data_IF_621894875570
#
_entry.id   IF_621894875570
#
_cell.length_a   1.000
_cell.length_b   1.000
_cell.length_c   1.000
_cell.angle_alpha   90.00
_cell.angle_beta   90.00
_cell.angle_gamma   90.00
#
_symmetry.space_group_name_H-M   'P 1'
#
loop_
_entity.id
_entity.type
_entity.pdbx_description
1 polymer ?
#
# COMPACT_ATOMS: atom_id res chain seq x y z
N UNK A 1 -45.15 1.12 21.16
CA UNK A 1 -44.70 0.04 21.67
C UNK A 1 -44.59 -1.78 20.30
N UNK A 2 -45.94 -1.88 20.28
CA UNK A 2 -45.84 -3.23 19.54
C UNK A 2 -45.02 -2.89 18.35
N UNK A 3 -45.53 -1.86 17.52
CA UNK A 3 -45.03 -1.38 16.51
C UNK A 3 -43.10 -0.59 16.52
N UNK A 4 -42.62 -0.40 17.74
CA UNK A 4 -41.70 -0.25 17.80
C UNK A 4 -40.93 -1.65 17.97
N UNK A 5 -41.31 -2.59 18.82
CA UNK A 5 -40.94 -4.12 18.55
C UNK A 5 -40.47 -4.58 17.56
N UNK A 6 -41.39 -4.12 16.65
CA UNK A 6 -41.56 -4.79 15.33
C UNK A 6 -39.71 -4.64 14.83
N UNK A 7 -39.46 -3.36 14.88
CA UNK A 7 -37.88 -2.72 14.45
C UNK A 7 -37.26 -3.54 14.92
N UNK A 8 -37.20 -3.95 16.39
CA UNK A 8 -36.08 -5.18 16.31
C UNK A 8 -35.74 -6.64 16.03
N UNK A 9 -36.47 -6.76 15.10
CA UNK A 9 -37.16 -8.44 14.73
C UNK A 9 -36.67 -8.17 13.53
N UNK A 10 -35.46 -9.08 13.15
CA UNK A 10 -34.59 -8.98 12.32
C UNK A 10 -34.80 -10.68 11.33
N UNK A 11 -35.28 -11.12 10.55
CA UNK A 11 -35.64 -12.24 9.91
C UNK A 11 -34.57 -12.56 8.83
N UNK A 12 -33.45 -13.37 9.21
CA UNK A 12 -32.74 -13.84 8.11
C UNK A 12 -33.51 -14.51 6.74
N UNK A 13 -33.35 -14.63 5.73
CA UNK A 13 -34.28 -15.22 4.72
C UNK A 13 -32.73 -16.00 4.24
N UNK A 14 -33.84 -17.44 4.08
CA UNK A 14 -32.20 -18.34 3.51
C UNK A 14 -32.41 -18.15 2.01
N UNK A 15 -31.54 -17.97 1.49
CA UNK A 15 -31.33 -17.90 0.14
C UNK A 15 -30.77 -16.31 -0.43
N UNK A 16 -31.70 -15.51 0.30
CA UNK A 16 -31.39 -14.14 -0.13
C UNK A 16 -30.32 -13.66 0.83
N UNK A 17 -30.07 -13.50 2.02
CA UNK A 17 -29.21 -13.34 2.40
C UNK A 17 -28.16 -14.16 2.76
N UNK A 18 -26.85 -13.63 2.27
CA UNK A 18 -25.24 -14.26 1.80
C UNK A 18 -24.42 -14.34 2.84
N UNK A 19 -24.58 -13.75 3.75
CA UNK A 19 -23.59 -13.15 4.86
C UNK A 19 -24.35 -13.00 6.44
N UNK A 20 -24.50 -13.76 7.11
CA UNK A 20 -25.17 -13.73 8.62
C UNK A 20 -24.35 -12.93 9.22
N UNK A 21 -23.55 -12.25 9.15
CA UNK A 21 -22.49 -11.30 9.78
C UNK A 21 -23.06 -9.93 9.39
N UNK A 22 -24.03 -9.71 7.75
CA UNK A 22 -24.82 -8.67 7.64
C UNK A 22 -25.72 -8.18 8.60
N UNK A 23 -26.33 -9.12 8.50
CA UNK A 23 -27.70 -9.40 8.70
C UNK A 23 -27.87 -9.13 10.24
N UNK A 24 -26.86 -9.91 11.26
CA UNK A 24 -26.83 -9.56 12.52
C UNK A 24 -26.33 -7.71 12.42
N UNK A 25 -25.48 -7.21 11.99
CA UNK A 25 -24.58 -6.31 12.04
C UNK A 25 -26.20 -5.25 11.18
N UNK A 26 -26.64 -5.38 10.61
CA UNK A 26 -27.83 -4.88 10.51
C UNK A 26 -28.47 -4.75 11.70
N UNK A 27 -29.45 -5.66 12.02
CA UNK A 27 -29.93 -5.88 13.13
C UNK A 27 -29.31 -4.79 14.61
N UNK A 28 -28.29 -5.26 14.50
CA UNK A 28 -27.85 -4.15 15.47
C UNK A 28 -27.73 -2.90 15.25
N UNK A 29 -27.42 -2.25 13.97
CA UNK A 29 -27.44 -1.49 13.70
C UNK A 29 -29.18 -0.74 13.95
N UNK A 30 -29.98 -1.27 13.37
CA UNK A 30 -31.31 -0.48 13.51
C UNK A 30 -31.80 -0.80 14.59
N UNK A 31 -31.29 -1.60 15.82
CA UNK A 31 -31.57 -1.38 17.17
C UNK A 31 -30.80 0.21 17.57
N UNK A 32 -29.26 0.58 17.47
CA UNK A 32 -29.26 1.58 17.95
C UNK A 32 -29.47 3.11 17.23
N UNK A 33 -29.75 2.54 15.58
CA UNK A 33 -30.78 4.02 14.99
C UNK A 33 -31.92 4.28 15.87
N UNK A 34 -32.77 3.33 16.26
CA UNK A 34 -33.96 4.01 17.29
C UNK A 34 -33.69 4.34 18.66
N UNK A 35 -32.54 3.68 19.05
CA UNK A 35 -32.44 4.35 20.70
C UNK A 35 -31.80 5.99 20.50
N UNK A 36 -31.33 6.49 19.47
CA UNK A 36 -30.86 7.29 19.15
C UNK A 36 -31.69 8.44 18.88
N UNK A 37 -32.72 7.89 18.15
CA UNK A 37 -33.92 9.13 17.66
C UNK A 37 -35.03 9.25 18.93
N UNK A 38 -34.85 8.05 19.86
CA UNK A 38 -35.95 8.36 20.95
C UNK A 38 -35.18 9.36 21.99
N UNK A 39 -33.71 9.32 21.70
CA UNK A 39 -32.87 10.12 22.97
C UNK A 39 -32.83 11.61 22.28
N UNK A 40 -34.16 11.57 21.36
CA UNK A 40 -33.43 13.11 20.40
C UNK A 40 -34.47 13.71 20.90
N UNK A 41 -35.84 13.16 21.60
CA UNK A 41 -37.59 13.31 21.34
C UNK A 41 -37.39 13.67 22.68
N UNK A 42 -36.64 13.43 23.63
CA UNK A 42 -36.42 13.21 25.05
C UNK A 42 -36.49 14.72 25.61
N UNK A 43 -36.05 15.65 25.44
CA UNK A 43 -36.15 17.00 25.82
C UNK A 43 -34.77 17.75 25.66
N UNK A 44 -34.95 19.65 26.10
CA UNK A 44 -33.30 19.68 25.25
C UNK A 44 -32.51 20.37 26.72
N UNK A 45 -32.25 19.47 28.27
CA UNK A 45 -32.16 20.14 28.97
C UNK A 45 -30.12 19.32 29.07
N UNK A 46 -30.04 17.93 28.27
CA UNK A 46 -29.06 17.66 28.24
C UNK A 46 -27.69 17.59 26.92
N UNK A 47 -28.13 18.19 26.18
CA UNK A 47 -27.85 17.90 24.52
C UNK A 47 -26.17 17.84 24.27
N UNK A 48 -25.12 18.26 25.35
CA UNK A 48 -23.67 18.34 25.36
C UNK A 48 -23.38 16.80 25.28
N UNK A 49 -23.96 16.01 26.31
CA UNK A 49 -23.23 14.97 26.53
C UNK A 49 -24.13 13.36 25.57
N UNK A 50 -25.23 13.84 25.60
CA UNK A 50 -25.59 12.82 24.54
C UNK A 50 -24.93 12.98 23.04
N UNK A 51 -24.25 14.14 22.64
CA UNK A 51 -23.85 14.36 21.45
C UNK A 51 -22.44 13.48 21.51
N UNK A 52 -21.81 13.10 22.55
CA UNK A 52 -20.13 12.92 22.79
C UNK A 52 -20.75 11.18 22.52
N UNK A 53 -21.88 10.55 23.68
CA UNK A 53 -21.52 9.07 23.31
C UNK A 53 -22.63 8.50 22.17
N UNK A 54 -23.21 9.80 21.33
CA UNK A 54 -23.92 9.17 19.89
C UNK A 54 -22.33 8.94 19.14
N UNK A 55 -21.95 10.13 19.35
CA UNK A 55 -20.58 9.47 18.74
C UNK A 55 -19.91 8.40 18.86
N UNK A 56 -19.14 8.00 19.94
CA UNK A 56 -18.64 7.45 20.22
C UNK A 56 -19.10 5.67 20.21
N UNK A 57 -20.50 5.61 20.41
CA UNK A 57 -21.33 4.70 19.76
C UNK A 57 -21.39 3.87 18.22
N UNK A 58 -21.33 5.42 17.37
CA UNK A 58 -21.34 5.17 16.03
C UNK A 58 -19.79 4.62 15.44
N UNK A 59 -18.83 5.58 16.01
CA UNK A 59 -17.57 4.74 16.03
C UNK A 59 -17.82 3.67 16.29
N UNK A 60 -17.96 2.67 17.88
CA UNK A 60 -17.54 1.48 17.87
C UNK A 60 -18.31 0.44 16.76
N UNK A 61 -19.42 0.82 16.48
CA UNK A 61 -20.21 0.25 15.25
C UNK A 61 -19.42 0.42 14.13
N UNK A 62 -18.71 1.38 13.76
CA UNK A 62 -17.66 1.06 12.73
C UNK A 62 -16.50 0.54 12.64
N UNK A 63 -15.86 0.03 14.11
CA UNK A 63 -14.82 -0.74 14.26
C UNK A 63 -15.34 -2.12 14.19
N UNK A 64 -16.68 -2.38 14.53
CA UNK A 64 -17.65 -3.60 14.71
C UNK A 64 -17.49 -3.92 13.17
N UNK A 65 -17.94 -3.23 12.45
CA UNK A 65 -18.26 -3.51 10.88
C UNK A 65 -17.12 -3.66 10.30
N UNK A 66 -15.80 -3.52 10.51
CA UNK A 66 -14.71 -3.51 10.46
C UNK A 66 -14.07 -5.09 10.35
N UNK A 67 -13.86 -5.31 12.07
CA UNK A 67 -13.65 -6.46 12.13
C UNK A 67 -14.78 -7.51 11.63
N UNK A 68 -15.76 -7.39 11.59
CA UNK A 68 -17.17 -8.54 10.90
C UNK A 68 -17.05 -8.38 9.34
N UNK A 69 -15.95 -7.93 8.73
CA UNK A 69 -16.03 -7.23 7.12
C UNK A 69 -17.58 -6.64 6.65
N UNK A 70 -18.05 -6.02 6.99
CA UNK A 70 -19.51 -5.61 7.07
C UNK A 70 -19.92 -4.28 6.51
N UNK A 71 -19.06 -4.23 4.61
CA UNK A 71 -18.82 -3.17 4.07
C UNK A 71 -19.83 -2.56 3.83
N UNK A 72 -20.81 -2.83 3.16
CA UNK A 72 -22.33 -2.42 3.26
C UNK A 72 -22.91 -1.87 4.68
N UNK A 73 -22.74 -2.45 5.41
CA UNK A 73 -23.58 -2.11 6.76
C UNK A 73 -22.74 -0.60 7.15
N UNK A 74 -21.32 -0.85 7.38
CA UNK A 74 -20.16 0.32 7.56
C UNK A 74 -20.74 1.78 6.66
N UNK A 75 -21.24 1.00 5.14
CA UNK A 75 -21.69 2.42 4.25
C UNK A 75 -22.68 2.92 4.36
N UNK A 76 -23.59 2.34 4.86
CA UNK A 76 -25.08 2.65 5.14
C UNK A 76 -25.24 3.69 6.72
N UNK A 77 -24.49 3.10 7.70
CA UNK A 77 -23.73 4.01 8.75
C UNK A 77 -23.15 5.61 8.33
N UNK A 78 -21.87 5.52 7.32
CA UNK A 78 -21.65 6.64 7.28
C UNK A 78 -22.38 7.56 6.19
N UNK A 79 -23.01 7.11 5.51
CA UNK A 79 -24.03 7.92 4.76
C UNK A 79 -25.36 8.49 5.85
N UNK A 80 -25.79 7.88 6.74
CA UNK A 80 -26.68 8.42 7.81
C UNK A 80 -25.68 9.25 8.55
N UNK A 81 -25.11 9.07 8.63
CA UNK A 81 -24.43 10.46 9.88
C UNK A 81 -23.93 11.55 8.59
N UNK A 82 -23.49 11.01 7.01
CA UNK A 82 -23.80 12.54 6.02
C UNK A 82 -25.22 12.68 5.98
N UNK A 83 -26.11 12.21 6.24
CA UNK A 83 -27.31 12.76 5.92
C UNK A 83 -27.73 13.98 6.90
N UNK A 84 -27.46 13.25 8.44
CA UNK A 84 -27.49 13.63 9.25
C UNK A 84 -26.48 14.90 9.62
N UNK A 85 -25.55 15.68 9.31
CA UNK A 85 -24.79 16.34 9.41
C UNK A 85 -24.88 17.58 8.22
N UNK A 86 -26.21 16.95 6.76
CA UNK A 86 -25.87 17.61 6.29
C UNK A 86 -27.35 18.64 6.87
N UNK A 87 -28.23 17.96 7.26
CA UNK A 87 -29.68 18.35 7.76
C UNK A 87 -29.49 18.98 9.11
N UNK A 88 -28.34 19.18 9.76
CA UNK A 88 -27.78 20.15 10.90
C UNK A 88 -27.59 21.68 10.06
N UNK A 89 -26.01 20.82 9.27
CA UNK A 89 -25.96 22.02 8.57
C UNK A 89 -26.97 23.16 7.68
N UNK A 90 -28.02 22.14 6.79
CA UNK A 90 -29.08 22.75 6.43
C UNK A 90 -29.84 24.02 7.30
N UNK A 91 -29.85 23.50 8.49
CA UNK A 91 -30.54 24.05 9.23
C UNK A 91 -29.55 25.84 10.00
N UNK A 92 -28.31 25.67 9.64
CA UNK A 92 -27.34 26.35 10.07
C UNK A 92 -27.34 27.44 8.96
N UNK A 93 -26.99 26.72 7.43
CA UNK A 93 -27.31 27.21 6.33
C UNK A 93 -27.88 28.47 5.61
N UNK A 94 -28.62 28.54 7.06
CA UNK A 94 -29.29 30.39 6.70
C UNK A 94 -28.10 31.26 6.76
N UNK A 95 -26.74 31.03 7.14
CA UNK A 95 -25.98 31.85 7.39
C UNK A 95 -24.35 30.83 6.71
N UNK A 96 -23.75 31.46 5.60
CA UNK A 96 -22.63 31.13 4.99
C UNK A 96 -22.46 30.29 4.63
N UNK A 97 -21.47 30.17 3.31
CA UNK A 97 -21.36 29.75 2.33
C UNK A 97 -20.06 28.78 2.24
N UNK A 98 -19.55 27.25 1.20
CA UNK A 98 -18.77 26.16 1.38
C UNK A 98 -18.51 25.28 2.25
N UNK A 99 -18.74 23.95 2.16
CA UNK A 99 -18.58 22.77 2.95
C UNK A 99 -17.04 22.09 1.94
N UNK A 100 -15.99 22.90 3.09
CA UNK A 100 -15.05 21.98 3.01
C UNK A 100 -15.63 21.01 4.15
N UNK A 101 -16.20 19.86 3.66
CA UNK A 101 -16.31 18.78 4.52
C UNK A 101 -14.83 18.09 5.14
N UNK A 102 -14.21 18.61 6.35
CA UNK A 102 -12.99 18.02 6.96
C UNK A 102 -13.80 16.93 7.45
N UNK A 103 -12.79 15.80 6.71
CA UNK A 103 -13.04 14.22 6.77
C UNK A 103 -12.55 14.60 8.51
N UNK A 104 -13.36 13.82 9.32
CA UNK A 104 -13.20 14.00 10.49
C UNK A 104 -11.87 12.97 10.87
N UNK A 105 -11.10 13.19 11.94
CA UNK A 105 -9.67 12.91 12.49
C UNK A 105 -9.84 11.14 12.80
N UNK A 106 -11.14 10.59 13.44
CA UNK A 106 -11.76 9.53 13.74
C UNK A 106 -11.75 8.61 12.53
N UNK A 107 -11.90 8.76 11.51
CA UNK A 107 -11.52 8.28 10.36
C UNK A 107 -9.82 7.11 9.88
N UNK A 108 -9.06 8.01 10.47
CA UNK A 108 -8.01 7.53 10.90
C UNK A 108 -7.65 6.27 11.80
N UNK A 109 -8.31 6.44 12.81
CA UNK A 109 -8.21 5.17 13.55
C UNK A 109 -9.34 3.77 13.23
N UNK A 110 -10.19 4.69 12.60
CA UNK A 110 -10.53 3.55 11.36
C UNK A 110 -10.11 2.68 10.40
N UNK A 111 -9.00 3.63 9.65
CA UNK A 111 -7.82 2.84 8.69
C UNK A 111 -7.30 2.26 8.83
N UNK A 112 -6.68 2.74 10.42
CA UNK A 112 -5.44 1.96 10.96
C UNK A 112 -5.79 0.63 10.99
N UNK A 113 -7.33 0.49 12.00
CA UNK A 113 -7.84 -1.16 12.14
C UNK A 113 -7.95 -1.55 11.25
N UNK A 114 -8.83 -0.91 10.08
CA UNK A 114 -8.40 -1.75 8.62
C UNK A 114 -7.57 -2.31 8.13
N UNK A 115 -6.51 -2.04 8.29
CA UNK A 115 -4.83 -2.22 7.82
C UNK A 115 -5.04 -3.51 8.84
N UNK A 116 -4.44 -3.23 9.90
CA UNK A 116 -4.39 -4.19 11.09
C UNK A 116 -4.84 -5.17 10.82
N UNK A 117 -6.81 -5.44 10.56
CA UNK A 117 -7.37 -5.96 10.35
C UNK A 117 -7.08 -7.02 9.25
N UNK A 118 -6.18 -6.68 7.98
CA UNK A 118 -5.81 -6.68 6.74
C UNK A 118 -7.70 -6.82 5.83
N UNK A 119 -8.38 -5.54 5.99
CA UNK A 119 -9.48 -5.42 5.02
C UNK A 119 -9.15 -4.57 3.99
N UNK A 120 -9.34 -5.32 2.54
CA UNK A 120 -8.94 -4.48 1.35
C UNK A 120 -9.83 -3.85 1.22
N UNK A 121 -11.13 -4.37 1.22
CA UNK A 121 -12.48 -3.79 1.04
C UNK A 121 -13.13 -2.33 1.66
N UNK A 122 -12.53 -2.58 2.68
CA UNK A 122 -12.93 -1.43 3.85
C UNK A 122 -11.40 0.06 3.12
N UNK A 123 -10.14 -0.71 3.19
CA UNK A 123 -9.21 0.12 2.66
C UNK A 123 -9.02 1.04 1.19
N UNK A 124 -9.67 0.14 0.33
CA UNK A 124 -10.28 0.55 -0.96
C UNK A 124 -11.33 1.82 -1.51
N UNK A 125 -12.52 1.30 -0.45
CA UNK A 125 -13.41 2.42 0.38
C UNK A 125 -12.59 3.59 0.70
N UNK A 126 -12.15 3.49 1.50
CA UNK A 126 -11.55 4.73 2.83
C UNK A 126 -10.70 5.71 1.40
N UNK A 127 -9.85 4.91 0.86
CA UNK A 127 -9.15 5.73 -0.27
C UNK A 127 -10.14 6.49 -1.33
N UNK A 128 -10.97 5.93 -1.72
CA UNK A 128 -12.22 5.99 -2.94
C UNK A 128 -12.89 7.37 -2.08
N UNK A 129 -12.95 7.91 -0.99
CA UNK A 129 -13.62 9.15 -0.32
C UNK A 129 -13.11 9.94 0.12
N UNK A 130 -11.70 9.74 -0.65
CA UNK A 130 -10.93 10.89 -0.02
C UNK A 130 -9.94 11.12 1.06
N UNK A 131 -10.32 9.51 1.64
CA UNK A 131 -9.34 9.68 3.17
C UNK A 131 -7.85 10.24 2.93
N UNK A 132 -7.49 11.31 3.45
CA UNK A 132 -5.99 12.34 3.24
C UNK A 132 -5.23 10.93 4.38
N UNK A 133 -4.29 10.34 3.29
CA UNK A 133 -3.41 9.74 4.08
C UNK A 133 -2.35 10.32 5.22
N UNK A 134 -1.44 11.23 4.77
CA UNK A 134 -0.49 12.59 5.79
C UNK A 134 -1.58 12.69 6.94
N UNK A 135 -3.10 12.71 6.89
CA UNK A 135 -3.20 13.39 8.20
C UNK A 135 -3.29 12.43 9.08
N UNK A 136 -3.56 10.75 9.03
CA UNK A 136 -3.67 9.42 9.92
C UNK A 136 -2.41 9.17 10.56
N UNK A 137 -2.58 9.02 11.56
CA UNK A 137 -1.41 8.21 12.81
C UNK A 137 -0.37 7.64 12.51
N UNK A 138 -0.86 7.44 10.38
CA UNK A 138 0.78 6.14 9.49
C UNK A 138 1.87 7.18 9.90
N UNK A 139 2.03 8.70 9.89
CA UNK A 139 2.90 9.19 10.12
C UNK A 139 4.42 8.56 11.44
N UNK A 140 3.66 8.15 12.29
CA UNK A 140 4.77 7.70 13.31
C UNK A 140 4.60 6.12 13.00
N UNK A 141 3.54 5.44 12.64
CA UNK A 141 3.34 4.26 12.81
C UNK A 141 3.94 3.42 11.29
N UNK A 142 4.30 3.99 10.32
CA UNK A 142 4.74 2.87 9.14
C UNK A 142 6.07 2.24 9.58
N UNK A 143 7.03 2.78 10.19
CA UNK A 143 7.76 1.63 9.99
C UNK A 143 7.69 0.73 11.39
N UNK A 144 6.77 1.45 12.69
CA UNK A 144 6.22 0.54 13.62
C UNK A 144 5.66 -0.51 13.06
N UNK A 145 4.92 -0.49 11.75
CA UNK A 145 4.33 -1.78 10.89
C UNK A 145 4.45 -2.54 10.24
N UNK A 146 5.94 -1.75 10.01
CA UNK A 146 7.22 -2.68 9.33
C UNK A 146 7.82 -3.60 10.34
N UNK A 147 8.21 -3.09 11.66
CA UNK A 147 8.54 -4.19 12.82
C UNK A 147 7.72 -5.18 13.11
N UNK A 148 6.55 -4.30 13.74
CA UNK A 148 5.49 -5.28 14.07
C UNK A 148 5.28 -6.53 13.63
N UNK A 149 5.08 -5.99 11.92
CA UNK A 149 4.45 -6.91 11.37
C UNK A 149 6.00 -8.35 11.25
N UNK A 150 6.92 -7.72 11.36
CA UNK A 150 8.24 -8.36 11.76
C UNK A 150 8.07 -9.62 13.13
N UNK A 151 7.91 -9.18 13.31
CA UNK A 151 7.46 -10.00 15.28
C UNK A 151 6.55 -11.02 15.04
N UNK A 152 5.16 -10.68 14.38
CA UNK A 152 4.15 -11.09 13.99
C UNK A 152 3.97 -12.54 13.62
N UNK A 153 5.23 -12.85 12.54
CA UNK A 153 5.09 -14.06 12.07
C UNK A 153 5.60 -15.16 11.80
N UNK A 154 4.85 -16.24 12.46
CA UNK A 154 4.93 -17.54 12.84
C UNK A 154 6.01 -18.26 11.69
N UNK A 155 6.99 -19.06 12.10
CA UNK A 155 8.08 -19.56 11.37
C UNK A 155 7.66 -20.86 10.46
N UNK A 156 6.17 -21.03 10.38
CA UNK A 156 5.58 -21.98 9.46
C UNK A 156 5.34 -22.13 8.08
N UNK A 157 4.87 -20.73 7.50
CA UNK A 157 3.97 -20.84 6.23
C UNK A 157 4.65 -19.76 5.32
N UNK A 158 5.46 -18.75 5.86
CA UNK A 158 5.97 -17.82 4.83
C UNK A 158 7.78 -17.60 5.00
N UNK A 159 7.76 -17.15 4.32
CA UNK A 159 9.33 -16.51 3.61
C UNK A 159 9.82 -15.59 4.79
N UNK A 160 9.81 -15.89 5.88
CA UNK A 160 10.63 -15.10 6.94
C UNK A 160 11.12 -13.84 6.62
N UNK A 161 10.42 -12.44 6.94
CA UNK A 161 10.93 -11.85 6.76
C UNK A 161 12.73 -11.69 6.66
N UNK A 162 13.01 -12.60 7.60
CA UNK A 162 14.54 -12.75 7.82
C UNK A 162 15.51 -13.00 6.86
N UNK A 163 14.78 -14.23 6.11
CA UNK A 163 15.55 -14.99 4.75
C UNK A 163 15.15 -13.96 3.71
N UNK A 164 14.42 -12.45 3.61
CA UNK A 164 14.42 -11.69 2.45
C UNK A 164 15.56 -10.78 2.86
N UNK A 165 15.60 -10.38 4.18
CA UNK A 165 17.05 -9.11 4.08
C UNK A 165 17.98 -10.03 4.67
N UNK A 166 18.22 -11.22 4.67
CA UNK A 166 19.60 -11.75 4.71
C UNK A 166 20.28 -11.36 6.50
N UNK A 167 19.52 -10.83 7.00
CA UNK A 167 19.57 -10.44 8.61
C UNK A 167 18.66 -10.74 9.49
N UNK A 168 19.09 -11.12 10.54
CA UNK A 168 18.14 -11.50 12.03
C UNK A 168 17.28 -10.46 12.30
N UNK A 169 17.68 -9.03 12.08
CA UNK A 169 17.24 -8.10 12.53
C UNK A 169 16.24 -7.32 11.66
N UNK A 170 14.90 -6.57 11.60
CA UNK A 170 14.60 -5.95 10.43
C UNK A 170 15.44 -5.41 10.14
N UNK A 171 14.94 -4.01 9.17
CA UNK A 171 15.54 -2.48 9.03
C UNK A 171 15.02 -1.12 10.05
N UNK A 172 15.89 -0.87 10.56
CA UNK A 172 15.63 0.09 11.56
C UNK A 172 15.70 1.76 11.00
N UNK A 173 16.09 1.48 9.63
CA UNK A 173 16.34 2.76 9.34
C UNK A 173 16.03 2.93 7.54
N UNK A 174 15.21 4.61 7.55
CA UNK A 174 14.86 4.26 6.09
C UNK A 174 16.48 4.08 4.98
N UNK A 175 17.62 4.86 5.37
CA UNK A 175 18.43 4.17 4.79
C UNK A 175 19.11 2.81 4.72
N UNK A 176 18.79 1.65 5.83
CA UNK A 176 18.85 0.31 5.45
C UNK A 176 17.54 -0.42 4.12
N UNK A 177 16.17 0.56 4.37
CA UNK A 177 15.08 -0.11 3.56
C UNK A 177 15.39 0.67 2.18
N UNK A 178 16.08 1.47 1.92
CA UNK A 178 17.01 1.71 0.61
C UNK A 178 17.51 1.00 -0.12
N UNK A 179 18.63 0.80 0.83
CA UNK A 179 19.42 -0.14 0.34
C UNK A 179 18.91 -1.85 0.24
N UNK A 180 18.22 -2.05 0.34
CA UNK A 180 17.40 -2.98 0.41
C UNK A 180 16.41 -3.22 -0.88
N UNK A 181 15.64 -2.18 -1.23
CA UNK A 181 15.29 -1.95 -2.14
C UNK A 181 16.15 -1.77 -3.42
N UNK A 182 17.35 -1.22 -3.25
CA UNK A 182 18.33 -1.03 -4.59
C UNK A 182 19.12 -2.26 -4.52
N UNK A 183 19.13 -3.60 -3.39
CA UNK A 183 19.75 -4.86 -3.64
C UNK A 183 18.65 -5.31 -4.50
N UNK A 184 17.54 -5.15 -4.09
CA UNK A 184 16.70 -6.10 -5.12
C UNK A 184 15.69 -5.80 -6.10
N UNK A 185 15.38 -4.69 -6.35
CA UNK A 185 14.78 -4.26 -7.38
C UNK A 185 15.84 -3.92 -8.79
N UNK A 186 16.62 -3.50 -8.15
CA UNK A 186 18.20 -3.18 -8.83
C UNK A 186 18.67 -1.64 -9.12
N UNK A 187 19.92 -1.63 -9.83
CA UNK A 187 20.53 -0.33 -9.25
C UNK A 187 20.16 0.64 -10.39
N UNK A 188 18.78 0.56 -11.01
CA UNK A 188 18.25 1.19 -12.02
C UNK A 188 16.88 2.29 -11.30
N UNK A 189 16.82 1.94 -10.07
CA UNK A 189 15.91 2.76 -8.74
C UNK A 189 16.85 4.17 -8.32
N UNK A 190 16.32 5.43 -8.45
CA UNK A 190 16.97 6.08 -7.20
C UNK A 190 16.32 5.71 -5.73
N UNK A 191 17.54 6.79 -4.89
CA UNK A 191 16.70 6.49 -3.60
C UNK A 191 15.41 6.81 -2.85
N UNK A 192 14.56 6.11 -2.53
CA UNK A 192 13.46 6.07 -2.18
C UNK A 192 12.97 6.93 -1.30
N UNK A 193 13.77 6.80 -0.15
CA UNK A 193 13.69 8.04 0.83
C UNK A 193 15.15 8.81 0.83
N UNK A 194 14.70 9.87 0.10
CA UNK A 194 16.28 11.15 -0.24
C UNK A 194 16.54 11.78 1.87
N UNK A 195 17.71 11.28 2.08
CA UNK A 195 18.49 11.59 3.48
C UNK A 195 18.89 12.97 2.92
N UNK A 196 18.10 14.06 3.10
CA UNK A 196 18.88 15.59 3.31
C UNK A 196 20.06 15.68 3.71
N UNK A 197 21.44 15.76 2.79
CA UNK A 197 22.35 15.89 3.05
C UNK A 197 23.01 16.99 3.63
N UNK A 198 22.66 18.00 3.10
CA UNK A 198 22.90 19.77 3.47
C UNK A 198 22.29 20.11 5.04
N UNK A 199 20.81 18.84 5.50
CA UNK A 199 20.93 19.09 6.73
C UNK A 199 21.30 17.60 7.55
N UNK A 200 22.80 17.06 7.66
CA UNK A 200 22.58 16.00 8.07
C UNK A 200 22.44 15.74 9.64
N UNK A 201 21.59 16.43 10.18
CA UNK A 201 21.10 16.03 11.33
C UNK A 201 19.81 15.26 11.04
N UNK A 202 20.33 13.92 11.03
CA UNK A 202 19.16 13.15 11.99
C UNK A 202 19.77 13.81 12.99
N UNK A 203 18.54 14.86 13.88
CA UNK A 203 18.44 14.14 15.27
C UNK A 203 18.26 12.60 15.21
N UNK A 204 19.24 12.31 15.15
CA UNK A 204 19.64 11.23 16.46
C UNK A 204 19.26 11.33 17.43
N UNK A 205 17.68 11.47 18.02
CA UNK A 205 17.37 10.96 18.89
C UNK A 205 18.15 10.10 19.57
N UNK A 206 18.82 10.99 20.95
CA UNK A 206 19.68 10.11 21.16
C UNK A 206 19.19 8.99 21.61
N UNK A 207 19.90 7.71 21.06
CA UNK A 207 20.16 6.51 21.97
C UNK A 207 20.33 7.13 23.61
N UNK A 208 19.19 7.35 24.55
CA UNK A 208 18.89 7.41 26.01
C UNK A 208 18.18 6.28 26.07
N UNK A 209 19.90 5.16 26.11
CA UNK A 209 19.20 3.81 26.76
C UNK A 209 18.92 4.18 28.04
N UNK A 210 17.61 4.34 28.18
CA UNK A 210 16.80 4.05 29.19
C UNK A 210 17.01 2.41 30.15
N UNK A 211 18.39 2.68 30.90
CA UNK A 211 18.81 1.14 31.04
C UNK A 211 17.82 0.11 31.91
N UNK A 212 16.34 0.43 32.02
CA UNK A 212 15.84 0.44 32.98
C UNK A 212 14.80 -1.22 31.80
N UNK A 213 14.96 -1.75 30.82
CA UNK A 213 14.32 -3.12 30.73
C UNK A 213 13.46 -2.64 29.91
N UNK A 214 12.91 -1.30 29.42
CA UNK A 214 11.55 -1.09 28.54
C UNK A 214 11.81 -0.61 27.69
N UNK A 215 10.89 -1.17 26.86
CA UNK A 215 10.57 -1.21 25.03
C UNK A 215 11.76 0.17 24.62
N UNK A 216 12.75 0.06 23.83
CA UNK A 216 12.93 1.44 23.01
C UNK A 216 11.84 1.91 22.75
N UNK A 217 11.39 3.12 22.23
CA UNK A 217 10.25 3.16 21.27
C UNK A 217 10.97 4.46 20.02
N UNK A 218 11.59 3.69 19.33
CA UNK A 218 12.07 4.34 18.22
C UNK A 218 11.42 5.25 17.81
N UNK A 219 11.35 7.05 17.93
CA UNK A 219 10.46 7.56 16.60
C UNK A 219 11.55 8.43 16.00
N UNK A 220 10.72 7.83 14.24
CA UNK A 220 11.73 8.15 13.51
C UNK A 220 10.56 9.17 12.91
N UNK A 221 11.27 10.64 12.77
CA UNK A 221 11.07 11.40 12.00
C UNK A 221 10.38 11.62 10.58
N UNK A 222 9.50 11.39 10.05
CA UNK A 222 9.36 11.97 8.81
C UNK A 222 9.40 13.07 7.81
N UNK A 223 10.03 13.06 6.68
CA UNK A 223 10.24 14.32 6.32
C UNK A 223 8.93 15.44 6.35
N UNK A 224 9.02 16.55 6.32
CA UNK A 224 8.52 17.85 6.71
C UNK A 224 7.47 17.90 5.55
N UNK A 225 7.43 17.49 4.27
CA UNK A 225 6.37 17.42 3.31
C UNK A 225 6.46 15.69 2.76
N UNK A 226 5.97 14.92 3.77
CA UNK A 226 5.73 13.67 2.91
C UNK A 226 3.85 13.62 2.44
N UNK A 227 4.11 13.10 0.71
CA UNK A 227 2.81 13.11 0.53
C UNK A 227 2.20 11.64 0.26
N UNK A 228 0.70 12.05 0.03
CA UNK A 228 -0.13 11.11 -0.31
C UNK A 228 0.94 10.24 -0.93
N UNK A 229 0.87 9.79 -1.95
CA UNK A 229 1.50 9.44 -3.06
C UNK A 229 2.55 8.49 -2.36
N UNK A 230 3.72 9.31 -1.49
CA UNK A 230 4.64 8.36 -0.98
C UNK A 230 4.07 7.25 0.11
N UNK A 231 3.10 8.12 1.28
CA UNK A 231 2.84 6.58 1.62
C UNK A 231 1.71 5.58 1.40
N UNK A 232 1.18 5.81 0.10
CA UNK A 232 0.42 4.72 -0.34
C UNK A 232 1.57 3.88 -1.18
N UNK A 233 2.83 4.21 -1.90
CA UNK A 233 4.01 3.87 -2.58
C UNK A 233 4.63 3.07 -1.43
N UNK A 234 4.53 3.64 0.02
CA UNK A 234 5.27 2.67 0.53
C UNK A 234 4.24 1.53 1.53
N UNK A 235 3.16 1.68 1.71
CA UNK A 235 1.93 0.68 2.34
C UNK A 235 1.70 -0.56 1.06
N UNK A 236 2.12 0.10 -0.50
CA UNK A 236 2.08 -0.62 -1.60
C UNK A 236 3.40 -2.05 -1.49
N UNK A 237 4.35 -1.30 -1.27
CA UNK A 237 5.73 -1.75 -0.64
C UNK A 237 5.27 -2.87 0.61
N UNK A 238 4.71 -2.38 1.79
CA UNK A 238 4.77 -3.55 2.52
C UNK A 238 3.83 -4.11 2.30
N UNK A 239 2.79 -4.09 2.00
CA UNK A 239 1.69 -5.36 1.61
C UNK A 239 2.61 -6.46 0.89
N UNK A 240 3.39 -5.97 -0.43
CA UNK A 240 4.30 -6.90 -1.06
C UNK A 240 5.32 -7.73 -0.16
N UNK A 241 5.62 -7.16 0.93
CA UNK A 241 6.60 -7.66 1.73
C UNK A 241 5.90 -8.43 2.32
N UNK A 242 4.90 -8.34 3.17
CA UNK A 242 4.10 -9.22 4.07
C UNK A 242 3.31 -10.40 3.51
N UNK A 243 3.28 -10.30 1.99
CA UNK A 243 2.44 -11.20 0.76
C UNK A 243 1.10 -11.16 1.20
N UNK A 244 0.56 -9.41 1.68
CA UNK A 244 -0.51 -9.22 1.52
C UNK A 244 -1.23 -8.90 0.12
N UNK A 245 -1.37 -9.60 -0.75
CA UNK A 245 -1.94 -9.65 -2.38
C UNK A 245 -3.05 -8.65 -2.46
N UNK A 246 -4.10 -8.92 -1.83
CA UNK A 246 -5.46 -8.00 -2.21
C UNK A 246 -4.87 -6.94 -1.22
N UNK A 247 -4.73 -6.67 -0.73
CA UNK A 247 -3.79 -5.05 -0.34
C UNK A 247 -2.98 -4.64 -1.52
N UNK A 248 -1.75 -5.41 -1.94
CA UNK A 248 -1.26 -4.51 -2.55
C UNK A 248 -1.71 -3.93 -3.69
N UNK A 249 -2.81 -4.89 -4.39
CA UNK A 249 -3.30 -4.50 -5.46
C UNK A 249 -4.56 -3.28 -5.28
N UNK A 250 -5.15 -3.66 -4.10
CA UNK A 250 -5.72 -1.96 -3.42
C UNK A 250 -5.02 -1.14 -3.80
N UNK A 251 -3.49 -0.95 -3.00
CA UNK A 251 -2.60 0.35 -3.27
C UNK A 251 -2.61 0.51 -4.49
N UNK A 252 -1.95 -0.46 -5.25
CA UNK A 252 -2.08 -0.52 -6.43
C UNK A 252 -2.78 -0.10 -7.70
N UNK A 253 -4.24 0.78 -7.20
CA UNK A 253 -4.99 1.01 -7.98
C UNK A 253 -5.21 2.38 -7.57
N UNK A 254 -4.88 2.94 -6.43
CA UNK A 254 -4.77 4.40 -5.74
C UNK A 254 -3.15 4.79 -6.27
N UNK A 255 -2.33 4.45 -6.66
CA UNK A 255 -1.15 4.83 -7.04
C UNK A 255 -1.19 5.59 -8.46
N UNK A 256 -0.92 6.15 -9.01
CA UNK A 256 -0.11 7.14 -10.04
C UNK A 256 0.16 6.21 -10.97
N UNK A 257 1.62 5.94 -10.48
CA UNK A 257 2.59 5.13 -11.50
C UNK A 257 2.46 3.32 -11.27
N UNK A 258 1.24 2.88 -11.53
CA UNK A 258 0.37 1.88 -11.84
C UNK A 258 1.38 0.84 -12.22
N UNK A 259 1.69 0.92 -13.58
CA UNK A 259 2.63 0.51 -13.92
C UNK A 259 4.20 -0.38 -13.48
N UNK A 260 4.47 1.12 -13.53
CA UNK A 260 5.86 0.61 -12.57
C UNK A 260 5.85 0.26 -11.31
N UNK A 261 5.09 0.38 -10.91
CA UNK A 261 4.53 -0.09 -9.35
C UNK A 261 4.45 -1.93 -9.56
N UNK A 262 3.39 -1.85 -10.71
CA UNK A 262 3.04 -3.45 -10.70
C UNK A 262 4.42 -4.18 -11.35
N UNK A 263 5.65 -3.72 -12.17
CA UNK A 263 6.59 -4.09 -12.43
C UNK A 263 7.74 -4.81 -11.66
N UNK A 264 7.78 -3.67 -10.44
CA UNK A 264 8.14 -3.52 -9.18
C UNK A 264 7.99 -5.21 -8.63
N UNK A 265 6.72 -5.20 -7.98
CA UNK A 265 6.41 -6.41 -7.86
C UNK A 265 6.42 -7.69 -8.18
N UNK A 266 6.19 -7.45 -9.21
CA UNK A 266 6.80 -8.96 -10.17
C UNK A 266 7.88 -9.04 -10.07
N UNK A 267 9.02 -8.13 -10.43
CA UNK A 267 10.07 -8.31 -9.70
C UNK A 267 10.52 -8.47 -8.33
N UNK A 268 10.22 -8.15 -7.84
CA UNK A 268 10.04 -8.54 -6.17
C UNK A 268 10.03 -10.00 -5.88
N UNK A 269 8.72 -10.29 -6.02
CA UNK A 269 7.95 -11.34 -6.01
C UNK A 269 9.03 -12.83 -6.77
N UNK A 270 9.26 -12.38 -7.75
CA UNK A 270 10.57 -13.62 -9.03
C UNK A 270 11.77 -13.51 -7.91
N UNK A 271 12.43 -12.86 -7.50
CA UNK A 271 13.44 -12.64 -6.47
C UNK A 271 13.20 -13.21 -5.62
N UNK A 272 11.84 -13.29 -4.26
CA UNK A 272 11.45 -14.01 -3.61
C UNK A 272 11.35 -15.43 -3.55
N UNK A 273 10.58 -15.65 -4.62
CA UNK A 273 10.73 -17.13 -5.28
C UNK A 273 11.88 -17.93 -5.38
N UNK A 274 13.06 -17.57 -5.54
CA UNK A 274 14.50 -17.67 -5.87
C UNK A 274 15.16 -17.58 -4.35
N UNK A 275 14.72 -17.13 -3.18
CA UNK A 275 15.23 -17.51 -2.20
C UNK A 275 13.96 -18.38 -1.39
N UNK A 276 13.41 -18.94 -1.24
CA UNK A 276 11.71 -19.58 -0.76
C UNK A 276 11.96 -21.10 -0.43
N UNK A 277 11.88 -21.12 0.72
CA UNK A 277 12.12 -22.43 1.22
C UNK A 277 12.13 -23.84 0.28
N UNK A 278 10.83 -23.69 0.11
CA UNK A 278 10.68 -25.03 -0.70
C UNK A 278 9.83 -24.17 -1.64
N UNK A 279 9.16 -25.40 -2.44
CA UNK A 279 8.89 -25.74 -3.93
C UNK A 279 6.89 -24.77 -4.27
N UNK A 280 6.52 -25.14 -3.14
CA UNK A 280 5.04 -24.73 -2.98
C UNK A 280 5.24 -23.07 -2.74
N UNK A 281 5.36 -22.50 -1.70
CA UNK A 281 5.85 -21.22 -1.19
C UNK A 281 6.48 -20.67 -3.03
N UNK A 282 7.60 -20.98 -3.29
CA UNK A 282 8.07 -20.83 -4.58
C UNK A 282 7.25 -20.66 -5.82
N UNK A 283 6.60 -21.53 -6.00
CA UNK A 283 5.09 -21.71 -6.98
C UNK A 283 4.02 -20.89 -6.41
N UNK A 284 3.95 -20.21 -5.58
CA UNK A 284 2.42 -19.45 -5.03
C UNK A 284 3.60 -17.92 -5.24
N UNK A 285 4.96 -17.42 -5.06
CA UNK A 285 5.07 -16.44 -4.97
C UNK A 285 5.43 -16.30 -6.82
N UNK A 286 5.80 -17.26 -7.79
CA UNK A 286 5.68 -16.77 -8.92
C UNK A 286 4.07 -16.87 -9.24
N UNK A 287 3.08 -17.59 -8.77
CA UNK A 287 2.02 -17.13 -9.70
C UNK A 287 1.71 -15.80 -9.03
N UNK A 288 2.06 -15.37 -8.56
CA UNK A 288 1.66 -13.86 -7.93
C UNK A 288 2.36 -12.95 -8.59
N UNK A 289 3.63 -12.85 -9.33
CA UNK A 289 4.80 -12.51 -10.12
C UNK A 289 3.77 -12.06 -10.98
N UNK A 290 3.33 -13.13 -11.55
CA UNK A 290 2.60 -12.87 -13.44
C UNK A 290 0.97 -12.58 -13.08
N UNK A 291 0.63 -12.29 -11.87
CA UNK A 291 -0.75 -11.87 -11.47
C UNK A 291 -0.43 -10.10 -12.10
N UNK A 292 0.75 -9.42 -11.49
CA UNK A 292 1.20 -8.46 -11.23
C UNK A 292 1.89 -8.24 -12.72
N UNK A 293 2.39 -9.18 -13.51
CA UNK A 293 3.02 -8.94 -14.55
C UNK A 293 1.77 -9.22 -15.94
N UNK A 294 1.09 -9.50 -15.58
CA UNK A 294 -0.33 -9.20 -16.50
C UNK A 294 -0.93 -8.23 -16.54
N UNK A 295 -1.25 -7.44 -15.19
CA UNK A 295 -1.80 -6.28 -14.70
C UNK A 295 -1.08 -5.20 -15.66
N UNK A 296 0.11 -5.68 -15.82
CA UNK A 296 1.00 -4.40 -16.27
C UNK A 296 0.84 -4.37 -18.05
N UNK A 297 1.21 -5.96 -18.45
CA UNK A 297 0.53 -6.62 -19.84
C UNK A 297 -0.26 -5.63 -20.54
N UNK A 298 -1.48 -6.14 -19.89
CA UNK A 298 -2.70 -5.49 -20.16
C UNK A 298 -2.70 -4.08 -20.53
N UNK A 299 -1.83 -3.55 -19.58
CA UNK A 299 -2.38 -1.74 -19.99
C UNK A 299 -1.36 -1.63 -21.04
N UNK A 300 0.06 -1.85 -21.31
CA UNK A 300 0.76 -2.17 -22.27
C UNK A 300 -0.32 -2.16 -23.82
N UNK A 301 -1.17 -3.80 -23.52
CA UNK A 301 -1.74 -3.66 -24.70
C UNK A 301 -3.03 -2.68 -25.07
N UNK A 302 -3.21 -2.06 -23.93
CA UNK A 302 -4.87 -1.42 -23.60
C UNK A 302 -4.23 -0.07 -24.45
N UNK A 303 -2.87 0.62 -24.23
CA UNK A 303 -2.11 1.71 -24.69
C UNK A 303 -1.41 1.35 -25.58
N UNK A 304 -1.19 0.34 -26.43
CA UNK A 304 -0.87 0.20 -27.91
C UNK A 304 -2.44 0.16 -28.76
N UNK A 305 -3.56 -0.13 -27.99
CA UNK A 305 -4.59 -0.09 -28.59
C UNK A 305 -4.99 1.18 -29.01
N UNK A 306 -4.86 1.93 -27.96
CA UNK A 306 -5.39 3.43 -28.30
C UNK A 306 -4.23 4.39 -29.01
N UNK A 307 -3.22 3.76 -29.23
CA UNK A 307 -2.50 4.98 -29.84
C UNK A 307 -1.68 5.57 -29.22
N UNK A 308 -1.37 5.41 -27.98
CA UNK A 308 -0.81 6.47 -26.98
C UNK A 308 0.79 7.19 -27.27
N UNK A 309 0.88 7.47 -28.66
CA UNK A 309 2.49 7.58 -28.91
C UNK A 309 3.09 8.43 -27.74
N UNK A 310 2.72 9.54 -26.82
CA UNK A 310 3.27 10.05 -25.69
C UNK A 310 3.87 9.21 -24.40
N UNK A 311 3.09 8.10 -24.80
CA UNK A 311 3.58 7.00 -23.41
C UNK A 311 4.72 6.12 -24.02
N UNK A 312 4.78 6.09 -25.48
CA UNK A 312 5.99 4.94 -25.98
C UNK A 312 6.99 6.47 -26.00
N UNK A 313 6.46 7.16 -25.99
CA UNK A 313 7.68 8.51 -26.57
C UNK A 313 8.78 8.60 -24.97
N UNK A 314 8.20 8.32 -24.16
CA UNK A 314 8.83 8.25 -22.78
C UNK A 314 10.04 7.31 -22.64
N UNK A 315 11.17 8.21 -22.54
CA UNK A 315 12.63 7.26 -22.07
C UNK A 315 12.89 5.80 -21.70
N UNK A 316 11.96 6.08 -20.77
CA UNK A 316 11.61 4.30 -19.74
C UNK A 316 11.11 3.43 -20.83
N UNK A 317 10.15 4.23 -21.32
CA UNK A 317 9.39 2.91 -22.60
C UNK A 317 10.11 2.39 -23.82
N UNK A 318 10.84 3.58 -24.05
CA UNK A 318 12.13 3.36 -25.47
C UNK A 318 12.92 2.38 -24.86
N UNK A 319 13.68 2.68 -23.33
CA UNK A 319 15.01 2.14 -23.05
C UNK A 319 14.15 0.33 -23.02
N UNK A 320 13.17 0.21 -22.32
CA UNK A 320 12.44 -0.97 -22.34
C UNK A 320 12.26 -2.01 -23.31
N UNK A 321 11.76 -1.45 -24.35
CA UNK A 321 11.44 -1.72 -25.89
C UNK A 321 13.10 -2.11 -26.42
N UNK A 322 13.97 -0.97 -26.52
CA UNK A 322 14.82 -1.45 -27.00
C UNK A 322 15.45 -2.64 -26.11
N UNK A 323 15.47 -2.66 -25.26
CA UNK A 323 16.34 -3.76 -24.31
C UNK A 323 15.20 -5.23 -24.57
N UNK A 324 14.38 -5.28 -24.72
CA UNK A 324 13.52 -6.46 -25.60
C UNK A 324 13.97 -6.63 -26.34
N UNK A 325 14.12 -5.66 -27.22
CA UNK A 325 14.15 -6.28 -29.21
C UNK A 325 15.55 -6.61 -29.26
N UNK A 326 16.40 -6.15 -28.50
CA UNK A 326 18.03 -6.87 -28.47
C UNK A 326 18.15 -7.36 -27.11
N UNK A 327 17.52 -8.33 -26.74
CA UNK A 327 17.75 -8.61 -25.44
C UNK A 327 18.69 -8.89 -24.81
N UNK A 328 19.38 -10.18 -25.11
CA UNK A 328 20.98 -9.82 -24.67
C UNK A 328 22.37 -9.36 -24.92
N UNK A 329 22.07 -8.53 -25.99
CA UNK A 329 22.66 -7.75 -26.57
C UNK A 329 22.63 -6.08 -25.60
N UNK A 330 24.14 -5.41 -25.54
CA UNK A 330 24.53 -4.40 -24.59
C UNK A 330 24.40 -3.13 -25.99
N UNK A 331 23.39 -2.52 -26.13
CA UNK A 331 23.05 -1.11 -27.42
C UNK A 331 23.57 -0.03 -26.46
N UNK A 332 23.99 0.10 -25.48
CA UNK A 332 24.72 1.30 -25.22
C UNK A 332 25.74 2.50 -26.48
N UNK A 333 25.90 1.92 -27.32
CA UNK A 333 26.83 2.60 -28.31
C UNK A 333 26.09 2.08 -29.58
N UNK A 334 25.96 3.10 -30.25
CA UNK A 334 25.51 2.83 -31.78
C UNK A 334 26.53 2.75 -32.87
N UNK A 335 27.51 2.52 -32.32
CA UNK A 335 28.53 1.52 -33.45
C UNK A 335 28.42 -0.48 -33.29
N UNK A 336 27.21 0.06 -32.15
CA UNK A 336 27.12 -2.03 -31.39
C UNK A 336 26.09 -2.21 -33.57
N UNK A 337 25.41 -1.21 -34.23
CA UNK A 337 24.32 -1.60 -35.02
C UNK A 337 24.77 -1.73 -35.99
N UNK A 338 25.78 -1.68 -36.88
CA UNK A 338 26.11 -2.29 -38.15
C UNK A 338 27.28 -3.30 -37.66
N UNK A 339 27.68 -3.35 -36.45
CA UNK A 339 28.39 -4.81 -36.02
C UNK A 339 27.35 -6.17 -35.93
N UNK A 340 26.02 -6.07 -35.33
CA UNK A 340 24.90 -7.08 -35.42
C UNK A 340 24.88 -6.71 -37.41
N UNK A 341 25.22 -6.22 -38.28
CA UNK A 341 24.46 -6.58 -39.21
C UNK A 341 25.99 -6.96 -40.08
N UNK A 342 27.12 -7.07 -39.65
CA UNK A 342 28.22 -8.10 -40.13
C UNK A 342 28.17 -9.30 -39.35
N UNK A 343 27.69 -9.22 -38.25
CA UNK A 343 27.56 -10.75 -37.71
C UNK A 343 26.46 -11.23 -38.25
N UNK A 344 25.15 -10.93 -38.43
CA UNK A 344 24.40 -11.30 -39.46
C UNK A 344 24.78 -12.04 -41.09
N UNK A 345 25.54 -11.36 -41.78
CA UNK A 345 25.83 -11.38 -42.64
C UNK A 345 27.28 -12.87 -42.72
N UNK A 346 28.01 -12.59 -41.63
CA UNK A 346 29.00 -13.67 -41.86
C UNK A 346 28.69 -14.61 -40.66
N UNK A 347 27.58 -14.77 -40.75
CA UNK A 347 26.94 -16.25 -39.72
C UNK A 347 27.45 -15.84 -38.39
N UNK A 348 27.67 -14.76 -37.50
CA UNK A 348 28.47 -14.72 -35.91
C UNK A 348 29.86 -15.39 -35.51
N UNK A 349 30.41 -15.18 -37.24
CA UNK A 349 31.69 -15.88 -36.91
C UNK A 349 32.40 -14.40 -35.73
N UNK A 350 31.99 -13.67 -35.80
CA UNK A 350 32.72 -13.05 -34.67
C UNK A 350 31.40 -12.23 -33.90
N UNK A 351 30.86 -13.19 -33.30
CA UNK A 351 29.54 -12.38 -32.33
C UNK A 351 30.30 -13.04 -31.16
N UNK A 352 31.42 -13.62 -30.82
CA UNK A 352 32.02 -13.96 -29.57
C UNK A 352 32.72 -12.54 -29.28
N UNK A 353 33.33 -12.38 -29.95
CA UNK A 353 34.24 -11.01 -29.78
C UNK A 353 34.73 -9.50 -30.26
N UNK A 354 33.20 -9.01 -31.22
CA UNK A 354 32.48 -8.10 -31.38
C UNK A 354 31.58 -7.48 -31.06
N UNK A 355 30.34 -8.42 -30.36
CA UNK A 355 29.23 -8.50 -30.00
C UNK A 355 29.32 -8.32 -28.24
N UNK A 356 29.05 -6.58 -27.42
CA UNK A 356 29.28 -6.64 -26.16
C UNK A 356 27.96 -7.53 -25.32
N UNK A 357 27.93 -8.13 -24.92
CA UNK A 357 26.76 -8.85 -24.18
C UNK A 357 26.34 -8.46 -22.70
N UNK A 358 25.14 -7.79 -22.35
CA UNK A 358 24.63 -7.67 -21.23
C UNK A 358 25.02 -7.82 -19.99
N UNK A 359 25.24 -8.90 -19.76
CA UNK A 359 25.92 -9.60 -18.60
C UNK A 359 27.59 -9.68 -18.36
N UNK A 360 27.76 -9.20 -18.95
CA UNK A 360 29.44 -8.28 -18.82
C UNK A 360 29.82 -7.28 -18.19
N UNK A 361 28.77 -6.47 -18.53
CA UNK A 361 28.39 -5.14 -18.22
C UNK A 361 28.01 -4.50 -17.15
N UNK A 362 26.87 -5.42 -16.55
CA UNK A 362 26.90 -5.80 -15.40
C UNK A 362 27.01 -5.70 -14.40
N UNK A 363 27.94 -6.94 -14.57
CA UNK A 363 29.32 -7.52 -13.66
C UNK A 363 30.08 -6.30 -13.75
N UNK A 364 30.03 -5.73 -14.99
CA UNK A 364 31.55 -4.89 -14.13
C UNK A 364 30.96 -3.35 -13.44
N UNK A 365 29.68 -3.20 -13.58
CA UNK A 365 28.73 -2.57 -13.00
C UNK A 365 28.64 -2.30 -11.61
N UNK A 366 28.16 -3.82 -11.58
CA UNK A 366 28.32 -4.27 -9.94
C UNK A 366 29.42 -4.23 -9.19
N UNK A 367 30.55 -4.65 -9.97
CA UNK A 367 32.07 -3.99 -9.56
C UNK A 367 32.33 -2.47 -8.85
N UNK A 368 32.20 -2.07 -9.73
CA UNK A 368 31.77 -0.42 -9.86
C UNK A 368 31.52 0.36 -8.50
N UNK A 369 30.28 -0.45 -8.36
CA UNK A 369 29.56 0.29 -7.50
C UNK A 369 29.87 -0.63 -5.87
N UNK A 370 30.87 -1.09 -6.14
CA UNK A 370 30.71 -2.57 -4.81
C UNK A 370 32.22 -1.35 -4.05
N UNK A 371 33.03 -1.23 -5.16
CA UNK A 371 34.14 -0.13 -4.76
C UNK A 371 33.76 1.22 -4.97
N UNK A 372 33.08 1.09 -4.90
CA UNK A 372 32.59 2.81 -4.45
C UNK A 372 31.65 3.03 -2.85
N UNK A 373 31.43 1.90 -2.61
CA UNK A 373 31.02 1.61 -1.37
C UNK A 373 31.51 0.93 -0.03
N UNK A 374 33.18 0.51 -0.71
CA UNK A 374 34.38 -0.06 0.07
C UNK A 374 34.82 1.40 0.82
N UNK A 375 34.69 2.48 -0.19
CA UNK A 375 34.99 3.46 0.60
C UNK A 375 34.79 4.70 1.38
N UNK A 376 33.39 4.36 1.17
CA UNK A 376 32.65 4.61 2.28
C UNK A 376 31.97 3.99 3.57
#
# INVERSE_FOLDING_TARGET
MQAERRKFLHVFRLGRDKNVADVIFKAIFSAYTIGSNETLMAGQKGKKNLKSNERESQQKLLKLAIIWDCLDGAKALLQEERKRKALQNATVRSQWEHPNLEVPDQNAELFDLALEQKKPTFIDYFLRIGFDLVKSSMQSGILKWYTHSYASYDETDYISLSILFDKDVPPTSFKELNLLYFKWIGSFMDEIYVIDKENPQPQQTELQEISDGKSTDYTIKLPEHYSNEEMLRDLFLWALFTTEIDLAKVFLLHLKSRICAALIATRLYKHFSEKAPNAFSREKLLEQAMEFEHYATNFVEVAVAGECSKFFATPCVDEVLNQMWYDKLALSNFVSKPLILVNLVTMGLFAYWWLPYRKVETQQRHLSVKNVFEFV
#
